data_IF_267009279719
#
_entry.id   IF_267009279719
#
_cell.length_a   1.000
_cell.length_b   1.000
_cell.length_c   1.000
_cell.angle_alpha   90.00
_cell.angle_beta   90.00
_cell.angle_gamma   90.00
#
_symmetry.space_group_name_H-M   'P 1'
#
loop_
_entity.id
_entity.type
_entity.pdbx_description
1 polymer ?
#
# COMPACT_ATOMS: atom_id res chain seq x y z
N UNK A 1 -14.31 -0.40 -22.88
CA UNK A 1 -13.29 -0.64 -21.73
C UNK A 1 -13.52 -2.26 -21.85
N UNK A 2 -12.29 -3.11 -21.78
CA UNK A 2 -12.53 -4.25 -21.53
C UNK A 2 -11.86 -4.40 -19.78
N UNK A 3 -12.58 -5.59 -19.29
CA UNK A 3 -12.49 -5.82 -17.91
C UNK A 3 -11.72 -7.10 -18.23
N UNK A 4 -9.98 -7.10 -18.35
CA UNK A 4 -9.07 -8.36 -18.09
C UNK A 4 -9.18 -8.97 -17.10
N UNK A 5 -9.46 -10.23 -17.25
CA UNK A 5 -9.48 -11.09 -15.87
C UNK A 5 -7.42 -11.23 -15.87
N UNK A 6 -7.06 -10.81 -15.08
CA UNK A 6 -5.55 -10.62 -14.71
C UNK A 6 -5.61 -11.91 -14.04
N UNK A 7 -4.76 -12.80 -14.57
CA UNK A 7 -4.74 -14.21 -13.99
C UNK A 7 -3.66 -13.43 -12.48
N UNK A 8 -4.14 -13.92 -11.45
CA UNK A 8 -3.16 -13.77 -10.60
C UNK A 8 -1.88 -14.45 -10.28
N UNK A 9 -1.04 -14.34 -9.89
CA UNK A 9 0.48 -15.02 -10.22
C UNK A 9 -0.12 -16.35 -9.42
N UNK A 10 -0.54 -16.93 -8.51
CA UNK A 10 -0.78 -17.81 -7.97
C UNK A 10 -0.12 -17.88 -6.88
N UNK A 11 0.80 -16.63 -5.85
CA UNK A 11 1.90 -16.62 -4.87
C UNK A 11 1.08 -16.04 -4.03
N UNK A 12 1.43 -17.04 -2.78
CA UNK A 12 1.11 -16.47 -1.22
C UNK A 12 2.22 -15.91 -0.51
N UNK A 13 1.92 -14.58 -0.05
CA UNK A 13 2.87 -14.31 0.68
C UNK A 13 2.79 -14.07 2.26
N UNK A 14 2.79 -13.61 3.20
CA UNK A 14 2.85 -13.36 4.63
C UNK A 14 3.11 -12.20 4.86
N UNK A 15 2.36 -11.06 5.27
CA UNK A 15 3.36 -9.99 5.64
C UNK A 15 2.45 -9.24 7.62
N UNK A 16 2.64 -8.94 8.18
CA UNK A 16 2.75 -8.66 9.62
C UNK A 16 3.25 -7.35 9.78
N UNK A 17 2.28 -6.76 10.66
CA UNK A 17 2.70 -5.20 11.07
C UNK A 17 3.86 -5.03 12.10
N UNK A 18 4.28 -4.19 12.08
CA UNK A 18 5.69 -3.82 12.73
C UNK A 18 6.73 -3.69 12.11
N UNK A 19 8.19 -3.60 12.62
CA UNK A 19 9.20 -2.92 12.66
C UNK A 19 10.11 -4.21 11.89
N UNK A 20 10.23 -4.26 10.55
CA UNK A 20 10.70 -5.45 10.08
C UNK A 20 11.67 -5.00 8.41
N UNK A 21 11.85 -6.04 7.69
CA UNK A 21 12.51 -5.85 6.54
C UNK A 21 11.14 -5.03 5.83
N UNK A 22 10.16 -5.41 5.92
CA UNK A 22 8.55 -4.93 4.86
C UNK A 22 8.48 -3.43 5.46
N UNK A 23 9.04 -2.95 7.04
CA UNK A 23 8.66 -1.62 7.25
C UNK A 23 10.05 -0.47 6.90
N UNK A 24 11.50 -1.34 6.67
CA UNK A 24 12.34 -0.42 6.06
C UNK A 24 12.61 -0.13 4.42
N UNK A 25 12.07 -1.01 3.80
CA UNK A 25 11.05 -0.91 2.29
C UNK A 25 10.27 0.11 2.20
N UNK A 26 9.05 0.14 2.76
CA UNK A 26 8.26 1.24 2.97
C UNK A 26 8.38 2.77 3.22
N UNK A 27 9.27 3.18 4.57
CA UNK A 27 10.10 3.90 4.64
C UNK A 27 11.02 4.71 3.51
N UNK A 28 11.57 3.23 2.50
CA UNK A 28 12.78 3.74 1.60
C UNK A 28 11.96 4.76 0.28
N UNK A 29 10.63 3.89 -0.34
CA UNK A 29 9.91 3.80 -0.74
C UNK A 29 9.43 5.57 -0.77
N UNK A 30 8.93 5.80 0.78
CA UNK A 30 7.78 7.22 0.87
C UNK A 30 9.43 8.24 0.94
N UNK A 31 10.30 7.82 1.20
CA UNK A 31 11.76 9.25 0.75
C UNK A 31 12.02 9.15 -0.14
N UNK A 32 12.02 7.83 -1.23
CA UNK A 32 12.16 8.35 -2.74
C UNK A 32 11.27 8.98 -3.26
N UNK A 33 9.82 9.00 -2.93
CA UNK A 33 9.24 9.22 -3.47
C UNK A 33 8.88 10.81 -3.13
N UNK A 34 10.05 11.60 -2.62
CA UNK A 34 9.82 13.06 -1.84
C UNK A 34 9.74 13.25 -0.44
N UNK A 35 9.18 12.37 0.55
CA UNK A 35 9.14 12.66 1.80
C UNK A 35 10.20 12.73 2.48
N UNK A 36 10.88 13.91 2.54
CA UNK A 36 11.91 14.15 3.08
C UNK A 36 12.32 14.75 5.00
N UNK A 37 10.92 14.98 5.05
CA UNK A 37 10.49 15.19 6.50
C UNK A 37 9.30 14.27 7.15
N UNK A 38 9.17 14.16 8.63
CA UNK A 38 8.91 13.19 8.81
C UNK A 38 8.75 11.85 9.22
N UNK A 39 8.10 11.19 10.51
CA UNK A 39 8.50 9.69 10.50
C UNK A 39 7.14 9.01 10.17
N UNK A 40 6.81 8.34 9.11
CA UNK A 40 5.13 7.83 8.42
C UNK A 40 4.97 6.67 9.61
N UNK A 41 4.68 6.52 10.84
CA UNK A 41 4.60 5.59 11.78
C UNK A 41 4.22 4.20 11.02
N UNK A 42 2.91 4.76 10.11
CA UNK A 42 2.30 3.57 9.51
C UNK A 42 2.73 3.15 8.30
N UNK A 43 4.38 3.29 8.44
CA UNK A 43 4.72 2.43 7.58
C UNK A 43 5.19 0.91 7.96
N UNK A 44 5.14 1.00 8.98
CA UNK A 44 4.59 -0.51 9.86
C UNK A 44 3.98 -1.45 9.06
N UNK A 45 2.80 -0.64 9.14
CA UNK A 45 1.35 -1.25 9.23
C UNK A 45 1.40 -2.24 7.37
N UNK A 46 0.66 -3.73 7.54
CA UNK A 46 1.05 -4.52 6.59
C UNK A 46 0.41 -3.84 4.91
N UNK A 47 -0.51 -3.17 4.91
CA UNK A 47 -1.11 -2.00 3.76
C UNK A 47 -0.02 -1.04 3.03
N UNK A 48 1.11 -0.78 3.84
CA UNK A 48 1.98 0.09 3.73
C UNK A 48 3.13 -0.94 2.93
N UNK A 49 3.37 -1.62 3.51
CA UNK A 49 4.52 -2.64 3.33
C UNK A 49 4.04 -3.27 1.84
N UNK A 50 2.79 -3.83 2.13
CA UNK A 50 2.60 -4.25 0.56
C UNK A 50 2.48 -3.71 -0.89
N UNK A 51 2.16 -2.26 -0.44
CA UNK A 51 1.90 -1.18 -1.46
C UNK A 51 3.75 -1.23 -1.68
N UNK A 52 4.90 -1.00 -1.35
CA UNK A 52 5.79 -1.03 -1.35
C UNK A 52 6.89 -2.54 -2.01
N UNK A 53 6.54 -3.64 -1.44
CA UNK A 53 6.63 -4.57 -2.01
C UNK A 53 6.23 -4.82 -3.58
N UNK A 54 4.91 -5.00 -3.77
CA UNK A 54 4.38 -4.42 -5.29
C UNK A 54 5.16 -3.61 -6.09
N UNK A 55 5.68 -2.54 -5.45
CA UNK A 55 6.51 -1.70 -6.50
C UNK A 55 7.59 -2.46 -6.91
N UNK A 56 8.35 -2.43 -5.67
CA UNK A 56 9.77 -3.30 -5.64
C UNK A 56 9.63 -4.22 -6.65
N UNK A 57 8.82 -5.25 -6.95
CA UNK A 57 8.85 -6.11 -7.21
C UNK A 57 8.21 -5.96 -8.62
N UNK A 58 7.59 -5.11 -9.42
CA UNK A 58 6.97 -4.68 -10.64
C UNK A 58 5.05 -5.38 -10.42
N UNK A 59 4.92 -6.12 -9.43
CA UNK A 59 3.79 -6.64 -9.14
C UNK A 59 2.81 -5.17 -9.37
N UNK A 60 1.08 -5.47 -10.54
CA UNK A 60 0.64 -4.74 -10.79
C UNK A 60 -0.73 -4.70 -10.37
N UNK A 61 -1.15 -6.40 -9.97
CA UNK A 61 -2.33 -6.72 -9.60
C UNK A 61 -2.06 -7.60 -8.22
N UNK A 62 -2.86 -7.22 -6.51
CA UNK A 62 -2.40 -8.03 -5.49
C UNK A 62 -4.09 -7.70 -4.51
N UNK A 63 -4.29 -9.26 -3.81
CA UNK A 63 -5.04 -9.47 -2.78
C UNK A 63 -4.56 -9.55 -1.89
N UNK A 64 -4.57 -8.43 -0.38
CA UNK A 64 -4.51 -8.56 0.61
C UNK A 64 -5.79 -8.57 1.83
N UNK A 65 -5.32 -9.96 2.37
CA UNK A 65 -6.48 -10.48 3.26
C UNK A 65 -5.91 -9.80 4.67
N UNK A 66 -6.49 -9.54 5.31
CA UNK A 66 -5.84 -8.62 6.92
C UNK A 66 -6.90 -8.60 7.86
N UNK A 67 -6.57 -9.12 9.18
CA UNK A 67 -7.74 -8.90 10.12
C UNK A 67 -8.02 -7.39 10.76
N UNK A 68 -7.30 -6.66 10.18
CA UNK A 68 -7.94 -5.34 10.77
C UNK A 68 -8.27 -4.33 9.70
N UNK A 69 -8.48 -3.19 9.45
CA UNK A 69 -9.09 -2.59 8.60
C UNK A 69 -7.90 -1.39 7.71
N UNK A 70 -7.48 -1.18 7.02
CA UNK A 70 -6.83 -0.04 6.70
C UNK A 70 -7.15 1.49 7.47
N UNK A 71 -6.19 1.91 8.51
CA UNK A 71 -6.02 3.28 8.88
C UNK A 71 -6.51 3.93 7.99
N UNK A 72 -7.68 5.05 8.04
CA UNK A 72 -8.43 6.09 7.68
C UNK A 72 -8.29 7.44 7.99
N UNK A 73 -7.58 7.74 9.18
CA UNK A 73 -7.07 9.10 9.78
C UNK A 73 -6.00 9.68 9.22
N UNK A 74 -6.10 10.65 9.15
CA UNK A 74 -4.78 12.08 8.53
C UNK A 74 -4.47 11.27 7.40
N UNK A 75 -3.09 12.76 7.20
CA UNK A 75 -2.88 12.86 6.23
C UNK A 75 -1.33 12.10 5.21
N UNK A 76 -1.24 10.90 6.58
CA UNK A 76 -0.20 9.75 5.96
C UNK A 76 -1.28 7.91 6.38
N UNK A 77 -2.36 8.15 6.57
CA UNK A 77 -3.01 7.07 6.53
C UNK A 77 -3.22 5.83 5.39
N UNK A 78 -3.38 5.20 5.94
CA UNK A 78 -3.06 4.20 4.69
C UNK A 78 -3.91 3.87 3.54
N UNK A 79 -4.79 4.34 3.75
CA UNK A 79 -5.96 4.65 2.49
C UNK A 79 -5.35 5.89 1.87
N UNK A 80 -4.45 6.70 2.05
CA UNK A 80 -4.39 7.92 1.17
C UNK A 80 -2.92 7.62 0.99
N UNK A 81 -1.65 6.60 1.32
CA UNK A 81 -0.49 6.37 1.29
C UNK A 81 -0.40 5.06 0.43
N UNK A 82 -1.58 4.04 0.47
CA UNK A 82 -1.48 3.07 -0.19
C UNK A 82 -1.45 3.26 -1.82
N UNK A 83 -2.35 3.96 -2.67
CA UNK A 83 -2.66 4.62 -3.92
C UNK A 83 -1.10 5.46 -4.23
N UNK A 84 -0.57 5.98 -3.49
CA UNK A 84 1.05 6.78 -3.82
C UNK A 84 2.34 6.03 -3.86
N UNK A 85 1.99 4.70 -2.95
CA UNK A 85 3.27 3.81 -2.61
C UNK A 85 3.04 3.13 -3.87
N UNK A 86 1.95 2.50 -4.15
CA UNK A 86 1.62 1.60 -5.68
C UNK A 86 2.30 1.79 -7.01
N UNK A 87 2.62 1.24 -7.67
CA UNK A 87 3.41 1.48 -8.66
C UNK A 87 1.95 2.06 -9.68
N UNK A 88 2.18 2.91 -10.82
CA UNK A 88 1.27 3.78 -11.43
C UNK A 88 0.65 2.54 -12.62
N UNK A 89 -0.85 2.42 -12.60
CA UNK A 89 -1.58 1.71 -13.31
C UNK A 89 -1.88 -0.02 -12.39
N UNK A 90 -1.46 0.11 -11.30
CA UNK A 90 -1.41 -0.89 -10.23
C UNK A 90 -2.53 -1.10 -9.73
N UNK A 91 -3.19 -2.37 -9.15
CA UNK A 91 -4.46 -2.57 -8.20
C UNK A 91 -4.20 -3.36 -6.83
N UNK A 92 -4.35 -2.95 -5.59
CA UNK A 92 -4.20 -3.65 -4.42
C UNK A 92 -5.82 -3.44 -4.06
N UNK A 93 -6.55 -4.99 -4.02
CA UNK A 93 -7.93 -4.84 -3.33
C UNK A 93 -7.57 -5.80 -1.55
N UNK A 94 -8.32 -4.88 -0.84
CA UNK A 94 -8.17 -4.85 0.60
C UNK A 94 -9.69 -5.58 1.21
N UNK A 95 -9.24 -6.81 1.58
CA UNK A 95 -10.44 -7.21 2.43
C UNK A 95 -10.12 -7.54 3.90
N UNK A 96 -10.87 -6.44 4.74
CA UNK A 96 -10.82 -5.89 6.15
C UNK A 96 -11.63 -6.96 6.68
N UNK A 97 -11.37 -6.51 8.77
CA UNK A 97 -12.37 -7.31 9.06
C UNK A 97 -13.45 -6.47 9.04
N UNK A 98 -14.73 -7.27 9.32
CA UNK A 98 -15.83 -6.66 9.96
C UNK A 98 -16.74 -6.94 8.22
N UNK A 99 -16.10 -7.52 7.06
CA UNK A 99 -16.48 -7.24 6.02
C UNK A 99 -15.67 -6.02 5.01
N UNK A 100 -14.77 -5.36 5.54
CA UNK A 100 -14.55 -4.42 5.14
C UNK A 100 -14.17 -4.67 3.91
N UNK A 101 -14.69 -3.88 2.75
CA UNK A 101 -13.21 -3.84 1.00
C UNK A 101 -13.16 -3.05 0.35
N UNK A 102 -12.08 -2.66 -0.28
CA UNK A 102 -11.43 -1.89 -1.09
C UNK A 102 -10.80 -2.10 -1.85
N UNK A 103 -10.52 -1.12 -3.07
CA UNK A 103 -9.63 -1.77 -4.46
C UNK A 103 -9.24 -0.42 -4.30
N UNK A 104 -7.70 -0.09 -4.17
CA UNK A 104 -6.64 0.96 -4.64
C UNK A 104 -6.22 0.84 -5.52
N UNK A 105 -6.29 1.90 -5.95
CA UNK A 105 -5.09 2.15 -7.58
C UNK A 105 -4.19 2.89 -7.52
N UNK A 106 -3.26 2.29 -8.42
CA UNK A 106 -1.42 3.15 -7.87
C UNK A 106 -1.06 3.78 -9.21
N UNK A 107 -0.42 5.36 -8.69
CA UNK A 107 0.34 6.25 -9.37
C UNK A 107 -0.54 7.51 -8.94
N UNK A 108 -0.88 7.69 -7.86
CA UNK A 108 -1.27 8.77 -6.75
C UNK A 108 0.05 9.54 -6.28
N UNK A 109 -0.05 10.96 -6.11
CA UNK A 109 1.24 11.78 -5.82
C UNK A 109 1.06 11.76 -4.14
N UNK A 110 2.23 11.91 -3.74
CA UNK A 110 2.63 12.28 -2.20
C UNK A 110 1.45 13.52 -1.61
N UNK A 111 0.75 13.44 -0.80
CA UNK A 111 -0.12 14.73 0.06
C UNK A 111 0.58 16.12 -0.09
N UNK A 112 0.28 17.38 -1.05
CA UNK A 112 1.21 18.05 -0.37
C UNK A 112 0.61 18.50 1.06
N UNK A 113 1.49 19.17 1.64
CA UNK A 113 0.99 19.56 2.68
C UNK A 113 0.46 20.97 2.81
N UNK A 114 -0.84 20.82 3.26
CA UNK A 114 -1.79 22.11 3.29
C UNK A 114 -0.64 23.05 3.92
N UNK A 115 -0.83 24.52 3.54
CA UNK A 115 -0.28 25.67 4.35
C UNK A 115 -0.68 25.68 5.46
#
# INVERSE_FOLDING_TARGET
MRAGCGVPDGRTRSAISGKDEGFALALRTIRELGMTRGFPLRAADVEMKVASEMRANGITSATLVINHVPCDDGMFSCDRMVPVLLPAGSTLTVFGAGGFRMTYHGGEQLPCPTP
#
